data_IF_588516100841
#
_entry.id   IF_588516100841
#
_cell.length_a   1.000
_cell.length_b   1.000
_cell.length_c   1.000
_cell.angle_alpha   90.00
_cell.angle_beta   90.00
_cell.angle_gamma   90.00
#
_symmetry.space_group_name_H-M   'P 1'
#
loop_
_entity.id
_entity.type
_entity.pdbx_description
1 polymer ?
#
# COMPACT_ATOMS: atom_id res chain seq x y z
N UNK A 1 -36.84 -67.48 -40.04
CA UNK A 1 -36.42 -67.25 -39.02
C UNK A 1 -35.46 -66.01 -39.41
N UNK A 2 -35.14 -65.10 -38.63
CA UNK A 2 -34.65 -63.92 -38.70
C UNK A 2 -34.80 -63.55 -37.00
N UNK A 3 -33.29 -63.79 -36.34
CA UNK A 3 -32.85 -63.23 -34.68
C UNK A 3 -32.69 -61.81 -35.38
N UNK A 4 -33.07 -61.07 -34.47
CA UNK A 4 -32.98 -59.72 -33.99
C UNK A 4 -31.86 -59.50 -33.06
N UNK A 5 -30.60 -58.93 -33.27
CA UNK A 5 -29.31 -59.08 -32.08
C UNK A 5 -30.01 -57.54 -31.68
N UNK A 6 -30.17 -57.64 -30.06
CA UNK A 6 -29.98 -56.27 -29.58
C UNK A 6 -28.48 -55.41 -29.02
N UNK A 7 -28.57 -54.22 -29.92
CA UNK A 7 -26.89 -53.74 -29.20
C UNK A 7 -27.67 -52.73 -28.41
N UNK A 8 -27.30 -53.13 -27.18
CA UNK A 8 -27.20 -52.63 -25.63
C UNK A 8 -25.60 -51.67 -25.60
N UNK A 9 -25.80 -50.30 -25.58
CA UNK A 9 -24.93 -49.61 -25.88
C UNK A 9 -24.11 -48.59 -24.71
N UNK A 10 -23.35 -49.41 -23.74
CA UNK A 10 -23.24 -48.58 -22.87
C UNK A 10 -22.73 -47.36 -22.96
N UNK A 11 -23.36 -46.12 -22.77
CA UNK A 11 -22.79 -45.55 -22.64
C UNK A 11 -21.83 -44.74 -21.37
N UNK A 12 -20.54 -44.60 -21.31
CA UNK A 12 -19.44 -44.49 -20.65
C UNK A 12 -19.42 -43.11 -20.13
N UNK A 13 -20.31 -42.22 -19.26
CA UNK A 13 -20.06 -41.13 -19.06
C UNK A 13 -18.84 -40.89 -18.23
N UNK A 14 -17.93 -40.04 -19.08
CA UNK A 14 -16.45 -39.65 -17.83
C UNK A 14 -16.89 -39.02 -16.84
N UNK A 15 -16.87 -39.26 -15.62
CA UNK A 15 -16.49 -38.17 -14.48
C UNK A 15 -15.36 -37.52 -14.35
N UNK A 16 -15.89 -36.33 -15.04
CA UNK A 16 -14.75 -34.89 -14.39
C UNK A 16 -14.48 -34.78 -12.97
N UNK A 17 -13.43 -35.29 -12.89
CA UNK A 17 -13.11 -34.24 -11.61
C UNK A 17 -12.67 -33.07 -11.63
N UNK A 18 -14.02 -32.07 -11.50
CA UNK A 18 -13.56 -30.80 -11.13
C UNK A 18 -12.69 -30.77 -9.81
N UNK A 19 -11.50 -31.06 -10.15
CA UNK A 19 -10.50 -30.80 -8.70
C UNK A 19 -10.69 -29.40 -7.93
N UNK A 20 -11.14 -28.69 -7.38
CA UNK A 20 -10.91 -27.04 -6.81
C UNK A 20 -10.24 -26.83 -6.63
N UNK A 21 -9.51 -26.30 -7.73
CA UNK A 21 -8.07 -25.82 -7.84
C UNK A 21 -8.03 -24.50 -6.41
N UNK A 22 -7.27 -24.96 -5.34
CA UNK A 22 -7.08 -23.36 -4.68
C UNK A 22 -6.58 -22.78 -4.75
N UNK A 23 -7.25 -21.61 -4.97
CA UNK A 23 -6.62 -20.23 -5.25
C UNK A 23 -5.15 -20.16 -4.67
N UNK A 24 -3.93 -20.40 -4.98
CA UNK A 24 -2.70 -19.86 -4.22
C UNK A 24 -2.84 -18.60 -3.19
N UNK A 25 -2.11 -18.44 -1.93
CA UNK A 25 -2.53 -17.32 -1.09
C UNK A 25 -2.15 -15.80 -1.76
N UNK A 26 -2.67 -14.73 -1.79
CA UNK A 26 -2.21 -14.06 -2.31
C UNK A 26 -0.85 -13.17 -1.33
N UNK A 27 0.07 -12.94 -1.22
CA UNK A 27 1.32 -12.43 -0.80
C UNK A 27 1.38 -13.58 0.68
N UNK A 28 1.53 -14.29 0.49
CA UNK A 28 2.01 -15.16 1.56
C UNK A 28 3.01 -14.71 2.26
N UNK A 29 2.87 -15.38 3.69
CA UNK A 29 4.33 -15.22 4.83
C UNK A 29 5.30 -15.91 4.31
N UNK A 30 6.82 -14.42 4.48
CA UNK A 30 7.88 -15.29 4.17
C UNK A 30 8.39 -16.21 5.51
N UNK A 31 7.80 -16.27 6.94
CA UNK A 31 8.20 -17.17 7.35
C UNK A 31 7.17 -17.36 8.44
N UNK A 32 7.31 -17.61 9.77
CA UNK A 32 6.45 -18.35 10.78
C UNK A 32 5.34 -16.73 11.76
N UNK A 33 4.18 -16.66 11.80
CA UNK A 33 3.41 -15.93 11.70
C UNK A 33 2.88 -16.50 13.29
N UNK A 34 2.78 -15.38 14.20
CA UNK A 34 1.82 -15.22 15.40
C UNK A 34 0.84 -15.09 15.43
N UNK A 35 -0.45 -16.01 16.04
CA UNK A 35 -1.98 -16.11 15.61
C UNK A 35 -2.23 -15.14 16.79
N UNK A 36 -3.30 -13.84 16.80
CA UNK A 36 -3.76 -13.02 17.50
C UNK A 36 -5.37 -13.02 17.35
N UNK A 37 -6.11 -12.90 18.06
CA UNK A 37 -7.36 -12.62 18.36
C UNK A 37 -8.04 -11.12 18.07
N UNK A 38 -8.89 -10.69 16.92
CA UNK A 38 -9.14 -9.29 16.75
C UNK A 38 -10.23 -9.23 17.61
N UNK A 39 -10.24 -7.72 18.46
CA UNK A 39 -11.45 -7.12 19.20
C UNK A 39 -12.36 -6.66 18.41
N UNK A 40 -11.44 -5.41 17.22
CA UNK A 40 -12.44 -4.63 16.16
C UNK A 40 -11.60 -4.29 15.35
N UNK A 41 -11.89 -4.29 14.08
CA UNK A 41 -11.45 -3.20 12.81
C UNK A 41 -11.62 -1.31 13.21
N UNK A 42 -10.22 -0.75 13.49
CA UNK A 42 -10.29 0.32 13.62
C UNK A 42 -10.33 1.55 12.70
N UNK A 43 -10.15 0.72 11.62
CA UNK A 43 -9.77 1.72 10.57
C UNK A 43 -9.00 0.56 9.23
N UNK A 44 -9.61 1.12 7.56
CA UNK A 44 -8.80 0.07 6.98
C UNK A 44 -7.69 -0.49 7.18
N UNK A 45 -6.55 -0.10 8.07
CA UNK A 45 -5.26 -0.40 8.08
C UNK A 45 -5.02 -0.42 9.59
N UNK A 46 -5.81 -0.42 10.69
CA UNK A 46 -5.46 -0.50 11.81
C UNK A 46 -6.41 -1.67 12.36
N UNK A 47 -6.19 -2.94 13.54
CA UNK A 47 -6.49 -3.53 14.16
C UNK A 47 -6.99 -3.45 15.65
N UNK A 48 -7.49 -3.62 16.53
CA UNK A 48 -7.24 -3.54 17.97
C UNK A 48 -7.35 -5.44 18.27
N UNK A 49 -6.93 -5.93 19.00
CA UNK A 49 -6.07 -6.92 19.30
C UNK A 49 -7.00 -7.24 20.94
N UNK A 50 -7.64 -8.64 21.50
CA UNK A 50 -7.80 -8.85 22.12
C UNK A 50 -6.57 -8.38 23.54
N UNK A 51 -6.14 -8.82 23.40
CA UNK A 51 -4.34 -8.22 24.44
C UNK A 51 -4.17 -7.33 24.51
N UNK A 52 -5.14 -6.27 23.86
CA UNK A 52 -4.79 -4.95 24.52
C UNK A 52 -4.01 -3.76 23.22
N UNK A 53 -3.42 -4.55 22.51
CA UNK A 53 -2.37 -3.94 21.27
C UNK A 53 -3.25 -3.88 20.28
N UNK A 54 -2.54 -1.98 19.45
CA UNK A 54 -3.18 -2.25 18.56
C UNK A 54 -2.42 -2.24 17.43
N UNK A 55 -2.36 -2.88 16.25
CA UNK A 55 -1.88 -3.15 15.33
C UNK A 55 -2.14 -1.87 13.80
N UNK A 56 -0.91 -1.48 13.49
CA UNK A 56 -0.94 -0.36 12.32
C UNK A 56 -0.09 -1.78 11.01
N UNK A 57 -1.43 -1.91 10.46
CA UNK A 57 -0.86 -2.92 8.99
C UNK A 57 0.64 -2.73 8.50
N UNK A 58 1.22 -3.15 8.00
CA UNK A 58 2.70 -2.53 7.58
C UNK A 58 1.99 -2.71 5.86
N UNK A 59 2.56 -1.67 4.81
CA UNK A 59 2.85 -1.69 3.47
C UNK A 59 1.28 -0.91 2.94
N UNK A 60 0.70 -0.88 3.88
CA UNK A 60 -0.92 0.09 3.30
C UNK A 60 -1.55 0.96 4.04
N UNK A 61 -1.37 2.18 3.11
CA UNK A 61 -2.72 3.23 3.99
C UNK A 61 -3.83 3.44 3.52
N UNK A 62 -4.70 2.91 3.97
CA UNK A 62 -6.40 3.33 3.90
C UNK A 62 -6.54 4.35 3.70
N UNK A 63 -7.54 4.81 3.96
CA UNK A 63 -8.14 6.28 3.58
C UNK A 63 -9.18 6.73 5.50
N UNK A 64 -8.85 7.47 5.68
CA UNK A 64 -9.09 7.92 7.05
C UNK A 64 -10.04 8.17 7.26
N UNK A 65 -11.30 7.53 8.42
CA UNK A 65 -12.29 7.47 8.85
C UNK A 65 -12.42 8.96 9.53
N UNK A 66 -13.49 9.76 9.17
CA UNK A 66 -13.28 11.06 9.99
C UNK A 66 -13.65 10.61 11.19
N UNK A 67 -12.77 11.67 12.17
CA UNK A 67 -12.47 11.45 13.48
C UNK A 67 -12.29 13.42 13.89
N UNK A 68 -13.23 13.80 14.62
CA UNK A 68 -13.06 15.16 15.49
C UNK A 68 -13.46 16.22 14.47
N UNK A 69 -14.72 15.96 14.08
CA UNK A 69 -15.15 16.63 13.06
C UNK A 69 -14.55 17.04 11.83
N UNK A 70 -13.96 16.09 11.49
CA UNK A 70 -13.52 16.01 10.19
C UNK A 70 -13.91 14.92 9.11
N UNK A 71 -14.45 15.17 8.16
CA UNK A 71 -15.67 14.23 6.85
C UNK A 71 -14.34 13.20 6.93
N UNK A 72 -15.05 11.96 6.69
CA UNK A 72 -14.52 10.46 6.22
C UNK A 72 -13.86 11.01 5.02
N UNK A 73 -12.59 10.51 4.63
CA UNK A 73 -12.19 10.32 3.31
C UNK A 73 -13.10 9.30 2.56
N UNK A 74 -13.03 9.74 0.97
CA UNK A 74 -13.00 8.67 0.30
C UNK A 74 -13.41 7.05 0.26
N UNK A 75 -13.85 6.15 0.20
CA UNK A 75 -13.88 4.73 0.81
C UNK A 75 -12.89 4.15 1.59
N UNK A 76 -13.05 5.24 2.65
CA UNK A 76 -12.31 5.14 4.28
C UNK A 76 -13.37 4.01 4.47
N UNK A 77 -15.44 3.83 4.75
CA UNK A 77 -15.59 3.14 5.16
C UNK A 77 -15.85 1.53 4.91
N UNK A 78 -15.51 1.73 3.16
CA UNK A 78 -15.14 0.60 2.46
C UNK A 78 -14.22 -0.08 2.87
N UNK A 79 -13.12 0.59 2.92
CA UNK A 79 -11.39 0.05 3.38
C UNK A 79 -12.14 -1.11 4.66
N UNK A 80 -12.81 -0.04 5.97
CA UNK A 80 -12.77 -0.59 7.21
C UNK A 80 -13.92 -1.96 7.04
N UNK A 81 -14.83 -1.85 6.27
CA UNK A 81 -15.75 -2.56 6.47
C UNK A 81 -15.44 -3.96 5.52
N UNK A 82 -14.14 -3.78 4.58
CA UNK A 82 -13.82 -5.07 4.06
C UNK A 82 -12.75 -5.65 4.54
N UNK A 83 -12.06 -4.97 5.45
CA UNK A 83 -11.28 -5.37 6.39
C UNK A 83 -11.51 -6.86 7.83
N UNK A 84 -12.77 -5.64 8.29
CA UNK A 84 -13.81 -6.58 8.91
C UNK A 84 -14.56 -7.84 8.73
N UNK A 85 -14.82 -7.56 6.91
CA UNK A 85 -14.91 -8.77 6.52
C UNK A 85 -14.03 -9.80 6.54
N UNK A 86 -12.65 -9.57 6.39
CA UNK A 86 -11.72 -10.54 5.71
C UNK A 86 -11.25 -11.00 7.23
N UNK A 87 -11.15 -10.35 8.39
CA UNK A 87 -11.05 -10.97 10.06
C UNK A 87 -12.44 -11.70 10.23
N UNK A 88 -13.55 -11.74 9.45
CA UNK A 88 -14.24 -12.47 10.10
C UNK A 88 -14.49 -13.62 9.30
N UNK A 89 -13.96 -13.53 8.10
CA UNK A 89 -13.64 -14.87 7.52
C UNK A 89 -12.76 -15.94 8.20
N UNK A 90 -11.81 -15.20 8.81
CA UNK A 90 -10.65 -15.88 9.82
C UNK A 90 -10.94 -16.42 10.76
N UNK A 91 -12.12 -16.33 11.12
CA UNK A 91 -12.98 -16.35 12.75
C UNK A 91 -12.56 -15.34 14.03
N UNK A 92 -12.50 -14.15 13.56
CA UNK A 92 -11.62 -13.18 14.29
C UNK A 92 -10.24 -13.46 14.48
N UNK A 93 -9.80 -14.60 13.72
CA UNK A 93 -8.41 -14.41 14.12
C UNK A 93 -7.16 -14.68 13.01
N UNK A 94 -6.06 -13.82 13.48
CA UNK A 94 -4.83 -13.40 12.00
C UNK A 94 -3.77 -13.82 12.53
N UNK A 95 -3.05 -14.16 11.39
CA UNK A 95 -1.74 -14.25 11.98
C UNK A 95 -0.86 -13.00 11.75
N UNK A 96 0.33 -12.92 12.21
CA UNK A 96 0.88 -11.99 12.27
C UNK A 96 2.40 -11.79 12.06
N UNK A 97 2.88 -11.14 11.31
CA UNK A 97 4.41 -11.17 11.10
C UNK A 97 4.55 -9.80 11.27
N UNK A 98 5.55 -9.95 12.32
CA UNK A 98 6.17 -8.56 13.00
C UNK A 98 7.23 -7.89 11.78
N UNK A 99 7.18 -6.72 12.12
CA UNK A 99 7.82 -5.81 11.37
C UNK A 99 9.43 -5.86 11.84
N UNK A 100 10.36 -5.18 10.88
CA UNK A 100 11.43 -4.95 11.61
C UNK A 100 12.21 -4.22 12.71
N UNK A 101 11.26 -3.03 12.08
CA UNK A 101 10.55 -2.12 13.28
C UNK A 101 9.33 -2.43 14.11
N UNK A 102 9.01 -2.97 15.24
CA UNK A 102 8.02 -3.62 15.89
C UNK A 102 7.17 -2.54 15.96
N UNK A 103 7.55 -1.35 16.17
CA UNK A 103 6.70 -0.22 16.71
C UNK A 103 6.82 0.99 15.92
N UNK A 104 5.88 2.03 16.07
CA UNK A 104 5.61 3.07 15.66
C UNK A 104 5.97 4.04 16.71
N UNK A 105 6.21 5.77 15.73
CA UNK A 105 5.86 6.57 17.26
C UNK A 105 4.83 6.76 17.96
N UNK A 106 3.44 6.24 17.95
CA UNK A 106 2.18 6.36 18.37
C UNK A 106 1.99 5.01 19.28
N UNK A 107 3.45 4.43 19.47
CA UNK A 107 3.12 2.63 20.66
C UNK A 107 2.67 1.44 19.39
N UNK A 108 2.09 2.01 18.34
CA UNK A 108 1.14 0.72 18.19
C UNK A 108 2.10 -0.16 17.32
N UNK A 109 1.93 -1.74 17.44
CA UNK A 109 2.64 -2.65 16.92
C UNK A 109 2.60 -2.68 15.50
N UNK A 110 3.81 -2.73 14.82
CA UNK A 110 4.34 -2.41 13.25
C UNK A 110 4.16 -4.01 13.00
N UNK A 111 3.24 -4.54 12.16
CA UNK A 111 2.80 -6.25 11.59
C UNK A 111 2.24 -6.20 10.44
N UNK A 112 2.68 -7.15 9.44
CA UNK A 112 2.05 -7.66 8.39
C UNK A 112 0.84 -8.69 8.72
N UNK A 113 -0.22 -8.71 8.00
CA UNK A 113 -1.42 -9.41 8.83
C UNK A 113 -1.86 -10.02 7.59
N UNK A 114 -2.19 -11.54 8.36
CA UNK A 114 -2.64 -12.66 7.15
C UNK A 114 -3.83 -13.05 7.67
N UNK A 115 -4.50 -13.44 7.04
CA UNK A 115 -6.01 -13.91 7.00
C UNK A 115 -5.55 -15.79 7.30
N UNK A 116 -7.06 -16.77 7.66
CA UNK A 116 -7.20 -18.16 7.36
C UNK A 116 -6.79 -18.93 6.14
N UNK A 117 -6.82 -18.21 5.26
CA UNK A 117 -6.37 -18.58 4.02
C UNK A 117 -4.87 -18.24 3.75
N UNK A 118 -4.31 -17.89 4.39
CA UNK A 118 -2.77 -17.64 4.53
C UNK A 118 -2.17 -16.70 3.22
N UNK A 119 -3.58 -15.91 2.90
CA UNK A 119 -3.00 -14.79 2.35
C UNK A 119 -2.70 -13.36 3.33
N UNK A 120 -2.08 -12.52 2.92
CA UNK A 120 -1.70 -11.24 3.33
C UNK A 120 -3.02 -10.25 3.35
N UNK A 121 -3.81 -9.49 4.18
CA UNK A 121 -5.03 -9.10 4.53
C UNK A 121 -4.49 -7.45 3.79
N UNK A 122 -3.22 -6.82 3.75
CA UNK A 122 -3.17 -5.76 3.27
C UNK A 122 -2.63 -5.27 1.36
N UNK A 123 -2.66 -6.83 1.22
CA UNK A 123 -2.66 -7.19 -0.57
C UNK A 123 -4.21 -7.24 -0.94
N UNK A 124 -5.06 -7.86 0.25
CA UNK A 124 -6.55 -7.85 -0.51
C UNK A 124 -6.62 -6.54 -0.86
N UNK A 125 -6.64 -5.84 0.29
CA UNK A 125 -7.12 -4.66 0.22
C UNK A 125 -6.87 -3.72 -1.14
N UNK A 126 -5.04 -3.63 -1.01
CA UNK A 126 -4.51 -2.82 -2.09
C UNK A 126 -4.97 -3.56 -3.66
N UNK A 127 -5.23 -4.66 -3.72
CA UNK A 127 -5.65 -5.76 -4.80
C UNK A 127 -7.39 -5.07 -5.43
N UNK A 128 -8.00 -4.80 -4.13
CA UNK A 128 -9.11 -3.82 -4.25
C UNK A 128 -9.33 -2.91 -4.77
N UNK A 129 -8.33 -1.91 -4.44
CA UNK A 129 -8.23 -0.29 -4.37
C UNK A 129 -8.44 0.44 -3.26
N UNK A 130 -8.46 -0.13 -2.60
CA UNK A 130 -8.98 0.00 -0.63
C UNK A 130 -8.04 0.57 -0.18
N UNK A 131 -7.01 1.05 -0.34
CA UNK A 131 -6.12 1.42 0.12
C UNK A 131 -4.46 1.77 -1.03
N UNK A 132 -4.01 2.82 -0.49
CA UNK A 132 -2.84 3.10 -0.90
C UNK A 132 -1.44 2.26 -0.56
N UNK A 133 -0.55 1.34 -1.60
CA UNK A 133 0.89 1.09 -1.29
C UNK A 133 1.81 1.91 -0.75
N UNK A 134 2.37 1.52 0.35
CA UNK A 134 3.14 2.70 1.36
C UNK A 134 4.63 1.66 1.29
N UNK A 135 5.84 2.19 0.69
CA UNK A 135 7.08 1.68 1.24
C UNK A 135 7.75 2.49 2.47
N UNK A 136 7.78 2.04 3.95
CA UNK A 136 8.47 2.70 5.15
C UNK A 136 9.61 1.58 5.39
N UNK A 137 10.80 1.85 5.31
CA UNK A 137 11.80 0.85 6.30
C UNK A 137 12.17 1.31 7.59
N UNK A 138 12.20 0.09 7.70
CA UNK A 138 13.06 -1.22 7.39
C UNK A 138 11.82 -1.76 7.22
N UNK A 139 10.87 -1.66 6.93
CA UNK A 139 9.12 -2.65 6.90
C UNK A 139 8.69 -2.71 5.75
N UNK A 140 9.26 -3.73 5.14
CA UNK A 140 9.40 -3.72 3.35
C UNK A 140 9.45 -5.04 2.98
N UNK A 141 9.41 -6.15 3.85
CA UNK A 141 9.41 -7.45 3.25
C UNK A 141 8.61 -7.83 2.04
N UNK A 142 6.86 -7.49 2.26
CA UNK A 142 6.03 -7.95 1.52
C UNK A 142 5.99 -6.48 0.27
N UNK A 143 6.83 -5.88 0.03
CA UNK A 143 6.87 -4.51 -1.00
C UNK A 143 6.47 -5.09 -2.32
N UNK A 144 7.06 -5.88 -2.96
CA UNK A 144 7.15 -6.20 -4.14
C UNK A 144 6.17 -6.99 -4.71
N UNK A 145 5.55 -7.82 -3.96
CA UNK A 145 3.97 -8.58 -4.08
C UNK A 145 2.93 -7.53 -3.46
N UNK A 146 2.83 -6.46 -2.61
CA UNK A 146 2.05 -5.41 -1.82
C UNK A 146 1.65 -4.31 -3.33
N UNK A 147 3.28 -4.11 -3.91
CA UNK A 147 3.58 -3.44 -5.34
C UNK A 147 2.56 -4.09 -6.81
N UNK A 148 2.14 -5.47 -6.57
CA UNK A 148 1.88 -6.03 -7.64
C UNK A 148 -0.13 -5.91 -7.68
N UNK A 149 -0.23 -6.47 -6.41
CA UNK A 149 -1.46 -6.20 -5.82
C UNK A 149 -2.21 -4.57 -6.56
N UNK A 150 -1.60 -3.54 -5.94
CA UNK A 150 -2.02 -2.41 -6.32
C UNK A 150 -2.21 -1.96 -7.77
N UNK A 151 -0.92 -2.10 -7.83
CA UNK A 151 -0.85 -2.05 -9.69
C UNK A 151 -2.01 -3.15 -10.69
N UNK A 152 -2.56 -4.11 -10.14
CA UNK A 152 -3.67 -4.63 -10.69
C UNK A 152 -4.69 -3.86 -10.50
N UNK A 153 -5.08 -3.37 -9.01
CA UNK A 153 -6.12 -2.67 -8.96
C UNK A 153 -6.45 -1.19 -10.03
N UNK A 154 -5.22 -0.70 -9.51
CA UNK A 154 -4.62 0.90 -10.62
C UNK A 154 -5.24 0.38 -11.85
N UNK A 155 -4.99 -0.94 -12.63
CA UNK A 155 -5.23 -1.16 -13.80
C UNK A 155 -6.09 -1.52 -14.60
N UNK A 156 -7.09 -1.78 -13.41
CA UNK A 156 -8.39 -2.15 -13.32
C UNK A 156 -9.46 -1.47 -13.09
N UNK A 157 -8.86 -0.44 -12.66
CA UNK A 157 -9.49 1.39 -12.47
C UNK A 157 -10.87 0.67 -10.84
N UNK A 158 -9.91 -0.11 -9.82
CA UNK A 158 -10.68 -0.45 -9.00
C UNK A 158 -10.99 0.22 -7.62
N UNK A 159 -11.53 0.83 -6.84
CA UNK A 159 -11.58 1.80 -5.53
C UNK A 159 -11.39 2.93 -5.63
N UNK A 160 -10.54 3.33 -5.33
CA UNK A 160 -9.50 4.59 -5.03
C UNK A 160 -9.12 5.09 -6.51
N UNK A 161 -8.59 3.99 -7.46
CA UNK A 161 -8.41 4.15 -8.97
C UNK A 161 -9.41 4.51 -9.91
N UNK A 162 -10.68 4.87 -9.48
CA UNK A 162 -11.81 4.82 -10.83
C UNK A 162 -11.80 6.10 -10.86
N UNK A 163 -10.57 7.00 -10.41
CA UNK A 163 -10.34 8.30 -10.63
C UNK A 163 -9.21 8.70 -10.28
N UNK A 164 -8.14 9.34 -11.25
CA UNK A 164 -7.21 9.45 -10.61
C UNK A 164 -6.06 10.20 -9.25
N UNK A 165 -6.15 9.65 -8.25
CA UNK A 165 -6.10 10.03 -6.79
C UNK A 165 -4.10 10.97 -7.16
N UNK A 166 -3.92 10.97 -8.24
CA UNK A 166 -2.42 11.93 -8.23
C UNK A 166 -2.89 13.07 -8.37
N UNK A 167 -1.98 14.24 -7.35
CA UNK A 167 -1.96 14.97 -7.21
C UNK A 167 -1.11 15.81 -7.87
N UNK A 168 -1.51 16.75 -8.71
CA UNK A 168 -0.24 18.18 -8.92
C UNK A 168 0.37 18.67 -7.97
N UNK A 169 1.26 19.03 -8.20
CA UNK A 169 2.40 19.99 -6.78
C UNK A 169 1.52 21.38 -6.53
N UNK A 170 0.87 22.29 -7.17
CA UNK A 170 -0.08 23.32 -6.94
C UNK A 170 -1.12 22.59 -6.08
N UNK A 171 -1.79 21.64 -6.37
CA UNK A 171 -2.66 21.20 -5.71
C UNK A 171 -2.78 21.18 -4.10
N UNK A 172 -1.93 20.81 -4.09
CA UNK A 172 -1.65 20.02 -2.52
C UNK A 172 -1.91 21.85 -1.52
N UNK A 173 -2.89 21.47 -0.56
CA UNK A 173 -3.63 22.39 0.26
C UNK A 173 -2.97 22.14 1.61
N UNK A 174 -2.70 21.14 2.40
CA UNK A 174 -2.53 20.60 3.32
C UNK A 174 -1.72 19.31 3.53
N UNK A 175 -0.58 19.60 4.82
CA UNK A 175 0.02 18.39 5.46
C UNK A 175 -1.27 17.28 5.22
N UNK A 176 -0.30 15.66 5.20
CA UNK A 176 -1.24 14.61 4.96
C UNK A 176 -0.38 13.94 4.32
N UNK A 177 -0.74 12.24 4.24
CA UNK A 177 -0.65 11.51 2.97
C UNK A 177 -1.07 12.00 1.49
N UNK A 178 -0.24 12.10 0.13
CA UNK A 178 -0.42 11.74 -0.79
C UNK A 178 0.34 11.16 -1.97
N UNK A 179 -0.17 11.45 -3.26
CA UNK A 179 0.13 11.14 -4.22
C UNK A 179 0.00 11.91 -5.24
N UNK A 180 1.50 12.57 -6.00
CA UNK A 180 2.00 13.58 -6.29
C UNK A 180 2.60 13.20 -7.76
N UNK A 181 1.95 13.73 -8.82
CA UNK A 181 3.07 13.58 -10.24
C UNK A 181 3.55 14.52 -10.51
N UNK A 182 4.32 15.43 -11.05
CA UNK A 182 5.37 16.55 -11.89
C UNK A 182 6.19 15.99 -12.08
N UNK A 183 6.43 17.58 -13.23
CA UNK A 183 7.81 17.58 -13.67
C UNK A 183 8.94 17.60 -12.85
N UNK A 184 10.52 17.37 -13.10
CA UNK A 184 11.36 17.89 -12.16
C UNK A 184 11.94 18.77 -12.80
N UNK A 185 11.78 19.90 -12.19
CA UNK A 185 12.66 21.16 -12.30
C UNK A 185 14.02 21.25 -12.19
N UNK A 186 14.53 20.83 -10.64
CA UNK A 186 16.02 20.59 -10.48
C UNK A 186 16.24 19.68 -9.55
N UNK A 187 17.40 18.91 -9.41
CA UNK A 187 17.93 18.05 -8.50
C UNK A 187 18.96 18.79 -7.72
N UNK A 188 19.11 18.92 -6.70
CA UNK A 188 20.27 19.78 -5.69
C UNK A 188 20.79 18.21 -4.41
N UNK A 189 21.88 18.32 -4.39
CA UNK A 189 22.29 17.46 -3.32
C UNK A 189 23.25 18.39 -2.42
N UNK A 190 23.21 18.65 -1.12
CA UNK A 190 24.23 19.09 -0.06
C UNK A 190 24.11 18.34 0.95
N UNK A 191 24.70 18.76 2.15
CA UNK A 191 24.72 18.05 3.75
C UNK A 191 23.42 17.12 4.15
N UNK A 192 22.35 17.79 3.75
CA UNK A 192 20.94 17.43 4.10
C UNK A 192 20.49 16.45 3.21
N UNK A 193 21.20 16.02 2.46
CA UNK A 193 20.78 14.98 1.54
C UNK A 193 20.07 15.15 0.16
N UNK A 194 19.37 14.80 -1.00
CA UNK A 194 19.03 14.73 -1.98
C UNK A 194 17.51 15.73 -1.78
N UNK A 195 17.71 16.72 -2.93
CA UNK A 195 16.31 17.34 -2.89
C UNK A 195 15.92 17.55 -4.28
N UNK A 196 14.55 17.35 -4.63
CA UNK A 196 14.83 17.26 -5.95
C UNK A 196 13.03 17.69 -6.27
N UNK A 197 13.02 18.77 -6.97
CA UNK A 197 12.03 20.33 -6.96
C UNK A 197 11.55 20.12 -8.27
N UNK A 198 9.78 20.20 -7.93
CA UNK A 198 9.13 19.54 -8.78
C UNK A 198 8.15 21.12 -9.37
N UNK A 199 8.44 21.07 -10.88
CA UNK A 199 7.55 22.38 -11.04
C UNK A 199 5.96 22.16 -10.04
N UNK A 200 5.49 23.90 -9.63
CA UNK A 200 4.57 24.01 -8.45
C UNK A 200 4.84 23.63 -7.31
N UNK A 201 5.65 23.71 -6.85
CA UNK A 201 6.06 23.92 -5.71
C UNK A 201 6.16 23.12 -4.32
N UNK A 202 6.51 21.96 -4.90
CA UNK A 202 6.83 20.38 -4.08
C UNK A 202 7.73 20.26 -4.04
N UNK A 203 8.80 19.93 -3.14
CA UNK A 203 10.18 19.27 -3.05
C UNK A 203 10.06 17.85 -2.57
N UNK A 204 10.31 16.90 -3.07
CA UNK A 204 10.59 15.70 -2.48
C UNK A 204 11.99 15.84 -2.22
N UNK A 205 12.42 15.20 -0.43
CA UNK A 205 13.41 15.17 -0.49
C UNK A 205 13.79 13.24 0.00
N UNK A 206 15.24 13.46 -0.09
CA UNK A 206 15.84 12.01 0.45
C UNK A 206 16.87 12.24 1.15
N UNK A 207 16.89 11.99 2.42
CA UNK A 207 17.68 12.50 3.58
C UNK A 207 19.22 11.58 3.69
N UNK A 208 20.37 11.80 3.99
CA UNK A 208 21.73 11.35 3.99
C UNK A 208 21.68 9.43 4.17
N UNK A 209 20.71 8.95 5.43
CA UNK A 209 20.43 7.63 6.05
C UNK A 209 20.01 6.99 4.99
N UNK A 210 19.15 7.34 3.98
CA UNK A 210 18.04 6.73 2.95
C UNK A 210 18.99 7.06 1.43
N UNK A 211 20.09 7.79 1.23
CA UNK A 211 20.79 7.79 -0.27
C UNK A 211 21.06 6.36 -0.53
N UNK A 212 21.81 5.91 -0.09
CA UNK A 212 22.46 4.24 -0.12
C UNK A 212 21.76 3.35 -0.74
N UNK A 213 19.94 3.48 -0.23
CA UNK A 213 19.09 2.39 -0.46
C UNK A 213 18.36 2.78 -2.49
N UNK A 214 18.82 4.18 -2.93
CA UNK A 214 18.36 4.33 -4.05
C UNK A 214 19.21 4.59 -4.84
N UNK A 215 18.65 4.01 -6.18
CA UNK A 215 19.72 3.94 -7.18
C UNK A 215 20.29 5.12 -8.08
N UNK A 216 21.54 5.57 -8.05
CA UNK A 216 22.21 6.79 -8.30
C UNK A 216 22.24 7.21 -9.45
N UNK A 217 22.23 6.48 -10.46
CA UNK A 217 21.95 6.31 -11.74
C UNK A 217 21.10 6.99 -12.24
N UNK A 218 19.77 6.23 -11.12
CA UNK A 218 18.29 6.66 -11.66
C UNK A 218 18.14 8.24 -11.07
N UNK A 219 18.94 8.40 -9.71
CA UNK A 219 18.54 9.94 -9.37
C UNK A 219 19.13 11.04 -9.72
N UNK A 220 20.73 10.61 -10.52
CA UNK A 220 21.19 11.87 -11.51
C UNK A 220 20.29 12.13 -12.78
N UNK A 221 19.61 11.12 -13.60
CA UNK A 221 18.54 11.17 -14.70
C UNK A 221 17.43 11.78 -14.58
N UNK A 222 17.21 12.68 -13.24
CA UNK A 222 15.64 12.87 -12.47
C UNK A 222 15.21 13.76 -13.44
N UNK A 223 16.57 15.00 -13.68
CA UNK A 223 15.80 16.28 -14.00
C UNK A 223 15.87 16.71 -15.34
N UNK A 224 14.36 17.17 -15.38
CA UNK A 224 13.69 16.54 -16.87
C UNK A 224 12.56 15.86 -16.60
N UNK A 225 12.49 14.67 -16.05
CA UNK A 225 11.55 13.86 -15.98
C UNK A 225 10.50 14.08 -15.23
N UNK A 226 9.24 13.13 -15.60
CA UNK A 226 7.94 13.26 -15.39
C UNK A 226 8.05 12.38 -13.91
N UNK A 227 7.88 12.26 -12.93
CA UNK A 227 7.69 11.74 -11.71
C UNK A 227 6.10 11.47 -11.00
N UNK A 228 6.44 10.16 -10.47
CA UNK A 228 5.12 10.30 -9.28
C UNK A 228 5.80 9.61 -7.99
N UNK A 229 5.46 10.81 -6.87
CA UNK A 229 5.92 10.10 -5.92
C UNK A 229 4.68 9.85 -4.35
N UNK A 230 4.89 9.40 -3.69
CA UNK A 230 3.82 9.10 -2.60
C UNK A 230 4.43 9.21 -1.21
N UNK A 231 4.07 9.39 -0.25
CA UNK A 231 3.97 9.86 1.25
C UNK A 231 3.94 10.90 2.10
N UNK A 232 3.13 11.48 2.84
CA UNK A 232 3.37 12.42 3.73
C UNK A 232 4.10 13.54 3.63
N UNK A 233 3.17 14.15 3.11
CA UNK A 233 3.44 16.13 2.56
C UNK A 233 3.41 16.91 3.54
N UNK A 234 4.42 17.70 4.27
CA UNK A 234 4.98 18.41 5.22
C UNK A 234 5.06 19.96 4.58
N UNK A 235 4.41 20.60 5.10
CA UNK A 235 4.16 22.24 5.98
C UNK A 235 5.19 22.93 5.85
N UNK A 236 6.30 23.76 5.19
CA UNK A 236 7.49 24.01 6.01
C UNK A 236 7.85 25.59 6.46
N UNK A 237 6.28 25.72 6.01
CA UNK A 237 5.77 26.98 6.02
C UNK A 237 6.34 27.68 7.77
N UNK A 238 5.88 26.29 8.70
CA UNK A 238 5.17 26.33 9.84
C UNK A 238 6.82 26.13 10.60
N UNK A 239 7.86 25.49 10.05
CA UNK A 239 9.06 25.54 10.98
C UNK A 239 10.14 26.76 10.69
N UNK A 240 10.92 26.98 11.85
CA UNK A 240 11.76 27.95 12.36
C UNK A 240 12.92 27.87 11.48
N UNK A 241 13.09 28.69 10.82
CA UNK A 241 14.34 29.26 9.58
C UNK A 241 13.60 28.66 8.30
N UNK A 242 12.42 28.74 8.06
CA UNK A 242 12.15 28.94 6.43
C UNK A 242 12.44 30.17 5.38
N UNK A 243 13.42 29.44 4.75
CA UNK A 243 14.09 30.38 3.83
C UNK A 243 12.70 31.17 2.77
N UNK A 244 13.10 32.45 2.20
CA UNK A 244 12.44 32.71 1.15
C UNK A 244 12.91 31.77 0.24
N UNK A 245 12.00 32.06 -1.27
CA UNK A 245 12.66 31.27 -2.46
C UNK A 245 12.05 29.48 -1.93
N UNK A 246 12.19 29.17 -0.91
CA UNK A 246 11.87 27.67 0.05
C UNK A 246 10.32 26.90 -0.79
N UNK A 247 10.57 25.76 -1.67
CA UNK A 247 9.20 25.15 -1.47
C UNK A 247 8.38 24.74 -0.58
N UNK A 248 6.99 25.77 -0.10
CA UNK A 248 6.71 25.50 1.09
C UNK A 248 6.17 24.62 1.14
N UNK A 249 5.71 23.00 0.25
CA UNK A 249 5.53 21.55 1.03
C UNK A 249 6.71 20.34 0.42
N UNK A 250 6.90 19.85 1.00
CA UNK A 250 7.99 18.93 1.63
C UNK A 250 7.15 17.25 1.16
N UNK A 251 8.19 16.25 0.40
CA UNK A 251 7.47 15.15 0.83
C UNK A 251 8.64 14.03 1.02
N UNK A 252 9.28 13.98 2.29
CA UNK A 252 10.18 13.01 2.46
C UNK A 252 10.31 11.56 1.49
N UNK A 253 10.88 10.92 1.14
CA UNK A 253 11.45 9.51 0.73
C UNK A 253 12.45 8.77 0.98
N UNK A 254 11.55 7.71 2.03
CA UNK A 254 12.59 7.18 2.61
C UNK A 254 12.63 5.79 2.56
N UNK A 255 11.73 5.30 1.09
CA UNK A 255 12.69 4.02 0.20
C UNK A 255 12.09 4.60 -1.30
N UNK A 256 13.03 3.90 -2.14
CA UNK A 256 13.03 3.92 -3.51
C UNK A 256 11.64 3.42 -3.91
N UNK A 257 10.71 2.43 -3.40
CA UNK A 257 9.50 2.26 -3.64
C UNK A 257 8.40 3.51 -3.19
N UNK A 258 8.64 4.48 -3.11
CA UNK A 258 8.00 5.89 -2.91
C UNK A 258 7.86 6.76 -3.91
N UNK A 259 9.02 6.36 -5.09
CA UNK A 259 9.35 7.63 -5.78
C UNK A 259 8.83 6.69 -7.60
N UNK A 260 8.36 6.86 -8.58
CA UNK A 260 8.45 6.11 -10.04
C UNK A 260 8.52 7.39 -10.81
N UNK A 261 9.82 6.89 -11.80
CA UNK A 261 9.74 7.53 -13.20
C UNK A 261 9.02 7.12 -14.14
N UNK A 262 7.95 8.13 -14.50
CA UNK A 262 6.84 7.79 -15.44
C UNK A 262 6.89 8.21 -16.70
N UNK A 263 7.87 9.31 -17.17
CA UNK A 263 8.44 9.51 -18.73
C UNK A 263 9.91 10.46 -18.12
N UNK A 264 10.84 10.17 -19.46
CA UNK A 264 12.07 10.76 -19.22
C UNK A 264 11.59 12.57 -20.30
#
# INVERSE_FOLDING_TARGET
>A
LLKKASLAGAFFVPAIWLGSAWAAPLCPAPGAVTYATVERVTDGDTLRLKDGRSVRMIGLNAPETGKQGQSAEPFADAARKRLQTLVAQSNGRVGLLAGKQSRDRYGRTLAHVFGADGSNLEARLLAEGLGYQVAIAPNVALLGCQQAAERSARKARLGLWRQSPVLAPQQIRRSGFALVGGKVSQVRRNQGGLWIDLQGGLVLHIGPRQLASFNQKQLASLQGAKVEARGWVLDRSRRAGAKAGQARWMLPLTHPGMLKVIAR
#
